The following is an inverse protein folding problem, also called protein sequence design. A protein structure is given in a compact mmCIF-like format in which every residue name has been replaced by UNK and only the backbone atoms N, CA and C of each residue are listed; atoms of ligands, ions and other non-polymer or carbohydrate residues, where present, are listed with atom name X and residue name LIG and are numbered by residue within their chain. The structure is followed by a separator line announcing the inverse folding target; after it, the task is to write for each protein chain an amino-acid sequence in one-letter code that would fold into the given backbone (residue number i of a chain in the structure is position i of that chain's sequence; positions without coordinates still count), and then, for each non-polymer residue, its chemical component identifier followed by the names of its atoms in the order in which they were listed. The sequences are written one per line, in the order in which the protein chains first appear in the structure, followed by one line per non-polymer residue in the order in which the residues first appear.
data_IF_100155324562
#
_entry.id   IF_100155324562
#
_cell.length_a   1.000
_cell.length_b   1.000
_cell.length_c   1.000
_cell.angle_alpha   90.00
_cell.angle_beta   90.00
_cell.angle_gamma   90.00
#
_symmetry.space_group_name_H-M   'P 1'
#
loop_
_entity.id
_entity.type
_entity.pdbx_description
1 polymer ?
#
# COMPACT_ATOMS: atom_id res chain seq x y z
N UNK A 1 -22.34 -15.51 -8.32
CA UNK A 1 -20.93 -15.18 -8.92
C UNK A 1 -20.40 -15.39 -10.54
N UNK A 2 -20.58 -14.34 -11.56
CA UNK A 2 -19.68 -15.02 -12.71
C UNK A 2 -18.13 -15.68 -12.48
N UNK A 3 -17.73 -17.47 -12.80
CA UNK A 3 -16.59 -17.60 -12.49
C UNK A 3 -15.03 -16.89 -13.36
N UNK A 4 -15.76 -16.60 -14.27
CA UNK A 4 -14.29 -15.48 -15.00
C UNK A 4 -14.40 -14.19 -14.56
N UNK A 5 -15.33 -13.62 -13.77
CA UNK A 5 -15.40 -12.49 -12.98
C UNK A 5 -14.36 -12.67 -12.25
N UNK A 6 -14.84 -13.28 -10.91
CA UNK A 6 -13.69 -13.67 -9.54
C UNK A 6 -12.78 -14.20 -9.74
N UNK A 7 -12.46 -15.16 -10.83
CA UNK A 7 -10.89 -15.14 -11.07
C UNK A 7 -10.14 -14.16 -11.33
N UNK A 8 -10.89 -13.23 -12.68
CA UNK A 8 -10.12 -11.95 -12.91
C UNK A 8 -9.96 -11.08 -12.05
N UNK A 9 -10.79 -10.90 -10.90
CA UNK A 9 -10.80 -9.77 -9.96
C UNK A 9 -10.21 -10.09 -8.46
N UNK A 10 -9.45 -11.61 -8.41
CA UNK A 10 -8.62 -12.28 -7.47
C UNK A 10 -7.64 -11.78 -7.89
N UNK A 11 -6.85 -11.96 -9.14
CA UNK A 11 -6.08 -12.09 -9.92
C UNK A 11 -5.55 -10.30 -9.67
N UNK A 12 -6.19 -9.35 -10.15
CA UNK A 12 -5.68 -8.43 -9.72
C UNK A 12 -5.74 -7.39 -8.35
N UNK A 13 -6.72 -8.21 -7.68
CA UNK A 13 -6.54 -8.01 -5.59
C UNK A 13 -5.24 -8.70 -5.71
N UNK A 14 -4.98 -9.92 -5.38
CA UNK A 14 -3.86 -10.19 -5.40
C UNK A 14 -2.30 -9.39 -6.07
N UNK A 15 -2.35 -8.87 -6.79
CA UNK A 15 -1.25 -7.84 -7.36
C UNK A 15 -1.51 -6.63 -6.39
N UNK A 16 -3.08 -5.83 -6.73
CA UNK A 16 -2.78 -5.02 -5.57
C UNK A 16 -1.96 -4.94 -4.42
N UNK A 17 -2.45 -6.36 -3.65
CA UNK A 17 -2.31 -6.33 -2.27
C UNK A 17 -0.38 -6.55 -2.30
N UNK A 18 0.16 -6.82 -3.21
CA UNK A 18 1.32 -7.11 -3.80
C UNK A 18 1.79 -5.93 -3.88
N UNK A 19 1.26 -4.77 -4.27
CA UNK A 19 1.81 -3.37 -4.45
C UNK A 19 1.54 -2.64 -3.49
N UNK A 20 0.51 -2.87 -2.57
CA UNK A 20 0.20 -1.81 -0.80
C UNK A 20 1.87 -2.47 -0.27
N UNK A 21 1.32 -4.13 -0.16
CA UNK A 21 3.00 -4.23 0.49
C UNK A 21 4.21 -4.01 0.45
N UNK A 22 4.81 -4.22 -1.12
CA UNK A 22 5.51 -3.15 -1.53
C UNK A 22 5.82 -1.45 -1.02
N UNK A 23 4.46 -1.00 -1.43
CA UNK A 23 5.03 0.61 -1.28
C UNK A 23 4.99 0.42 0.81
N UNK A 24 4.98 -0.04 1.59
CA UNK A 24 4.67 0.11 2.51
C UNK A 24 6.36 0.01 2.79
N UNK A 25 6.60 -1.28 2.84
CA UNK A 25 8.29 -2.07 2.83
C UNK A 25 9.15 -0.52 2.13
N UNK A 26 9.06 -0.33 0.97
CA UNK A 26 10.26 0.12 0.48
C UNK A 26 9.60 1.89 1.49
N UNK A 27 8.71 2.26 1.65
CA UNK A 27 8.69 3.07 2.89
C UNK A 27 9.91 3.30 4.21
N UNK A 28 9.18 1.85 4.41
CA UNK A 28 9.68 1.43 5.75
C UNK A 28 11.40 1.09 5.60
N UNK A 29 12.02 0.83 4.79
CA UNK A 29 13.46 0.55 4.57
C UNK A 29 14.22 1.81 4.07
N UNK A 30 13.05 3.00 3.69
CA UNK A 30 13.82 4.34 3.27
C UNK A 30 13.92 5.10 4.77
N UNK A 31 13.23 4.94 5.89
CA UNK A 31 13.54 5.33 7.52
C UNK A 31 14.55 4.64 7.84
N UNK A 32 14.78 3.11 7.74
CA UNK A 32 15.87 3.12 7.98
C UNK A 32 16.97 3.48 7.59
N UNK A 33 17.10 3.50 6.15
CA UNK A 33 18.07 4.03 5.56
C UNK A 33 18.51 5.40 5.62
N UNK A 34 17.54 6.14 5.78
CA UNK A 34 18.14 7.69 6.79
C UNK A 34 18.43 7.57 7.78
N UNK A 35 17.85 6.60 8.84
CA UNK A 35 18.47 6.69 10.36
C UNK A 35 19.69 6.23 10.27
N UNK A 36 20.00 5.21 9.11
CA UNK A 36 21.48 4.67 9.36
C UNK A 36 22.56 6.08 8.41
N UNK A 37 21.59 7.41 7.87
CA UNK A 37 22.87 7.78 7.60
C UNK A 37 23.09 7.41 6.20
N UNK A 38 22.23 6.43 5.33
CA UNK A 38 22.39 6.20 3.27
C UNK A 38 21.24 6.73 2.85
N UNK A 39 21.33 7.78 2.97
CA UNK A 39 20.57 8.76 1.59
C UNK A 39 20.27 8.62 0.76
N UNK A 40 21.41 8.34 -0.27
CA UNK A 40 21.27 7.45 -1.74
C UNK A 40 20.18 6.35 -1.54
N UNK A 41 20.34 5.35 -0.67
CA UNK A 41 19.58 4.06 -0.64
C UNK A 41 18.09 4.35 -0.17
N UNK A 42 17.75 5.55 1.07
CA UNK A 42 16.74 6.21 1.41
C UNK A 42 15.48 6.46 0.19
N UNK A 43 16.57 7.71 -0.61
CA UNK A 43 15.72 8.08 -1.65
C UNK A 43 15.44 7.55 -2.88
N UNK A 44 15.92 6.46 -2.67
CA UNK A 44 15.84 5.31 -3.85
C UNK A 44 14.89 4.43 -3.39
N UNK A 45 14.78 4.24 -2.48
CA UNK A 45 13.57 3.43 -1.51
C UNK A 45 12.19 4.13 -1.60
N UNK A 46 12.57 5.81 -1.08
CA UNK A 46 10.97 6.53 -1.34
C UNK A 46 10.65 6.42 -3.02
N UNK A 47 11.25 6.40 -3.70
CA UNK A 47 10.98 6.35 -5.54
C UNK A 47 10.32 5.31 -5.74
N UNK A 48 11.08 4.28 -5.22
CA UNK A 48 10.10 2.37 -5.33
C UNK A 48 8.89 2.90 -4.36
N UNK A 49 8.85 3.29 -3.51
CA UNK A 49 7.18 3.24 -2.40
C UNK A 49 6.18 4.03 -3.62
N UNK A 50 6.73 5.01 -3.63
CA UNK A 50 6.09 6.29 -4.93
C UNK A 50 5.38 5.56 -6.07
N UNK A 51 6.05 4.61 -6.75
CA UNK A 51 6.19 4.13 -7.66
C UNK A 51 5.20 2.97 -7.77
N UNK A 52 5.57 1.75 -5.89
CA UNK A 52 4.33 1.11 -6.06
C UNK A 52 3.31 1.55 -5.79
N UNK A 53 2.90 2.71 -4.75
CA UNK A 53 1.36 2.95 -4.86
C UNK A 53 0.79 3.62 -6.12
N UNK A 54 1.84 4.03 -6.85
CA UNK A 54 1.14 4.38 -8.56
C UNK A 54 0.54 3.10 -9.20
N UNK A 55 1.38 2.05 -9.38
CA UNK A 55 0.51 0.74 -9.57
C UNK A 55 -0.42 0.54 -9.10
N UNK A 56 -0.41 0.68 -7.53
CA UNK A 56 -1.90 0.28 -7.17
C UNK A 56 -2.98 0.94 -7.29
N UNK A 57 -2.84 1.99 -7.43
CA UNK A 57 -3.61 2.81 -8.21
C UNK A 57 -3.84 2.57 -9.65
N UNK A 58 -3.81 2.11 -10.38
CA UNK A 58 -3.95 1.85 -11.77
C UNK A 58 -4.43 0.44 -11.30
N UNK A 59 -4.24 -1.05 -10.43
CA UNK A 59 -4.71 -1.82 -10.43
C UNK A 59 -5.82 -1.66 -9.71
N UNK A 60 -6.33 -1.35 -8.77
CA UNK A 60 -7.74 -0.23 -8.05
C UNK A 60 -8.65 0.10 -9.34
N UNK A 61 -8.59 0.99 -9.64
CA UNK A 61 -9.20 1.57 -11.24
C UNK A 61 -9.83 0.08 -11.72
N UNK A 62 -8.45 -0.85 -12.35
CA UNK A 62 -9.29 -2.13 -13.18
C UNK A 62 -9.78 -2.64 -12.14
N UNK A 63 -9.97 -2.95 -10.95
CA UNK A 63 -11.03 -3.56 -9.96
C UNK A 63 -12.14 -3.00 -10.43
N UNK A 64 -12.04 -1.85 -10.07
CA UNK A 64 -13.21 -0.77 -10.18
C UNK A 64 -14.49 -0.70 -11.04
N UNK A 65 -13.62 -0.80 -12.36
CA UNK A 65 -14.05 -0.93 -13.77
C UNK A 65 -14.65 -2.25 -13.76
N UNK A 66 -14.53 -3.44 -13.61
CA UNK A 66 -14.51 -4.80 -13.90
C UNK A 66 -15.89 -4.85 -12.59
N UNK A 67 -15.78 -4.18 -11.51
CA UNK A 67 -16.70 -4.18 -10.89
C UNK A 67 -18.15 -3.58 -11.13
N UNK A 68 -17.93 -2.66 -11.94
CA UNK A 68 -19.07 -1.73 -12.40
C UNK A 68 -19.72 -3.10 -13.30
N UNK A 69 -18.85 -3.57 -14.69
CA UNK A 69 -19.72 -4.17 -15.56
C UNK A 69 -19.95 -5.76 -15.11
N UNK A 70 -19.70 -5.88 -13.95
CA UNK A 70 -19.74 -7.33 -12.95
C UNK A 70 -21.53 -7.72 -13.05
N UNK A 71 -22.29 -8.46 -13.43
CA UNK A 71 -23.45 -9.06 -13.47
C UNK A 71 -23.33 -9.87 -11.84
N UNK A 72 -23.48 -8.74 -11.15
CA UNK A 72 -23.48 -9.59 -9.53
C UNK A 72 -24.26 -8.27 -8.32
N UNK A 73 -25.01 -9.41 -7.59
CA UNK A 73 -26.00 -8.20 -6.71
C UNK A 73 -25.09 -6.87 -6.33
N UNK A 74 -26.22 -5.59 -6.27
CA UNK A 74 -25.77 -4.42 -6.11
C UNK A 74 -25.02 -4.13 -4.56
N UNK A 75 -25.30 -4.78 -3.83
CA UNK A 75 -24.85 -5.29 -1.89
C UNK A 75 -23.59 -5.65 -2.33
N UNK A 76 -23.01 -7.21 -2.96
CA UNK A 76 -21.74 -7.56 -2.92
C UNK A 76 -21.12 -6.70 -4.60
N UNK A 77 -21.43 -5.77 -4.55
CA UNK A 77 -20.76 -5.17 -5.39
C UNK A 77 -20.07 -3.73 -4.40
N UNK A 78 -21.24 -3.26 -3.63
CA UNK A 78 -20.49 -2.19 -2.67
C UNK A 78 -19.46 -2.92 -1.53
N UNK A 79 -19.94 -4.36 -0.99
CA UNK A 79 -18.58 -4.74 0.01
C UNK A 79 -17.33 -4.70 -0.57
N UNK A 80 -17.12 -5.27 -2.23
CA UNK A 80 -16.13 -5.26 -2.68
C UNK A 80 -15.22 -3.90 -2.82
N UNK A 81 -16.33 -2.86 -3.20
CA UNK A 81 -15.78 -1.25 -3.16
C UNK A 81 -15.66 -1.10 -1.69
N UNK A 82 -16.28 -1.04 -1.10
CA UNK A 82 -15.52 -0.76 0.43
C UNK A 82 -14.45 -1.34 1.07
N UNK A 83 -14.17 -2.90 0.40
CA UNK A 83 -13.02 -3.72 0.69
C UNK A 83 -12.00 -2.75 0.05
N UNK A 84 -12.06 -2.92 -0.99
CA UNK A 84 -10.78 -1.86 -2.07
C UNK A 84 -10.51 -0.24 -1.04
N UNK A 85 -11.50 0.50 -0.90
CA UNK A 85 -11.17 1.58 -0.45
C UNK A 85 -10.68 1.43 0.96
N UNK A 86 -10.96 0.68 1.63
CA UNK A 86 -10.36 0.48 2.61
C UNK A 86 -8.84 0.18 3.05
N UNK A 87 -8.43 -0.35 2.13
CA UNK A 87 -7.40 -0.66 1.76
C UNK A 87 -6.68 0.05 1.41
N UNK A 88 -7.08 0.57 0.23
CA UNK A 88 -6.10 1.44 -0.57
C UNK A 88 -5.85 2.94 0.39
N UNK A 89 -6.39 3.25 1.55
CA UNK A 89 -6.27 4.33 2.58
C UNK A 89 -4.67 4.16 3.45
N UNK A 90 -4.19 2.61 3.45
CA UNK A 90 -2.64 2.67 3.87
C UNK A 90 -1.69 2.74 2.81
N UNK A 91 -2.05 2.62 1.48
CA UNK A 91 -0.85 2.93 0.48
C UNK A 91 -0.92 4.76 0.45
N UNK A 92 -2.04 5.71 0.50
CA UNK A 92 -2.54 6.80 0.35
C UNK A 92 -1.59 7.53 1.48
N UNK A 93 -1.61 6.94 2.89
CA UNK A 93 -1.35 7.45 4.05
C UNK A 93 0.29 7.29 3.45
N UNK A 94 0.85 6.36 3.42
CA UNK A 94 2.43 6.16 3.13
C UNK A 94 2.72 6.84 2.03
N UNK A 95 1.89 7.15 1.06
CA UNK A 95 2.47 8.08 -0.02
C UNK A 95 3.05 9.21 0.65
N UNK A 96 1.41 10.23 1.19
CA UNK A 96 1.72 11.40 1.89
C UNK A 96 3.18 11.53 2.85
N UNK A 97 3.32 10.72 3.25
CA UNK A 97 4.44 10.58 4.64
C UNK A 97 5.70 10.35 3.43
N UNK A 98 5.65 9.74 2.43
CA UNK A 98 6.47 9.67 1.56
C UNK A 98 7.02 10.86 1.32
N UNK A 99 6.07 11.52 0.17
CA UNK A 99 6.14 12.47 -0.18
C UNK A 99 6.76 13.69 0.57
N UNK A 100 5.86 14.03 2.20
CA UNK A 100 6.81 14.80 2.96
C UNK A 100 8.08 14.92 3.36
N UNK A 101 8.83 13.44 3.33
CA UNK A 101 10.10 12.94 3.57
C UNK A 101 10.72 13.77 2.29
N UNK A 102 10.19 14.56 0.68
CA UNK A 102 10.85 15.10 -0.39
C UNK A 102 11.33 16.42 0.10
N UNK A 103 10.86 16.80 1.49
CA UNK A 103 10.68 18.68 1.40
C UNK A 103 10.74 18.44 2.66
N UNK A 104 11.18 17.74 3.67
CA UNK A 104 11.69 17.92 4.80
C UNK A 104 13.20 17.13 4.94
N UNK A 105 14.14 18.28 5.53
CA UNK A 105 15.30 17.44 6.05
C UNK A 105 15.62 16.72 6.50
N UNK A 106 14.89 15.19 6.80
CA UNK A 106 15.01 14.43 7.45
C UNK A 106 16.31 14.43 8.92
N UNK A 107 17.40 14.22 8.15
CA UNK A 107 18.39 14.21 9.21
C UNK A 107 18.81 15.41 10.38
N UNK A 108 17.94 16.31 9.18
CA UNK A 108 17.74 17.77 10.96
C UNK A 108 16.88 17.43 11.88
N UNK A 109 15.88 16.27 11.75
CA UNK A 109 15.15 15.82 12.86
C UNK A 109 15.86 15.55 14.19
N UNK A 110 15.46 15.88 15.15
CA UNK A 110 16.03 14.99 16.64
C UNK A 110 15.79 13.00 16.18
N UNK A 111 17.15 12.50 16.99
CA UNK A 111 17.22 11.40 16.82
C UNK A 111 16.01 10.62 17.55
N UNK A 112 15.56 11.29 18.43
CA UNK A 112 14.68 10.66 19.00
C UNK A 112 13.77 10.68 18.70
N UNK A 113 12.93 11.65 17.65
CA UNK A 113 11.82 11.39 17.24
C UNK A 113 12.01 10.56 15.88
N UNK A 114 13.02 10.70 15.08
CA UNK A 114 13.44 9.65 13.93
C UNK A 114 13.21 8.28 14.59
N UNK A 115 13.96 7.86 15.32
CA UNK A 115 13.45 6.43 16.46
C UNK A 115 11.89 6.43 16.61
N UNK A 116 11.09 7.39 17.18
CA UNK A 116 9.74 7.06 17.17
C UNK A 116 9.24 6.57 15.62
N UNK A 117 9.58 7.48 14.29
CA UNK A 117 9.10 7.02 13.63
C UNK A 117 9.38 5.84 12.66
N UNK A 118 10.90 5.27 13.01
CA UNK A 118 11.22 3.73 12.65
C UNK A 118 10.69 2.69 13.56
N UNK A 119 10.14 3.22 14.98
CA UNK A 119 9.24 2.41 15.57
C UNK A 119 7.52 2.42 14.69
N UNK A 120 7.43 3.71 14.63
CA UNK A 120 6.00 3.86 13.92
C UNK A 120 5.69 3.18 12.68
N UNK A 121 6.56 3.19 11.66
CA UNK A 121 6.35 2.49 10.20
C UNK A 121 6.51 0.71 10.44
N UNK A 122 7.51 0.15 11.53
CA UNK A 122 7.64 -1.31 11.62
C UNK A 122 6.14 -1.51 11.76
N UNK A 123 5.37 -0.77 12.91
CA UNK A 123 4.22 -1.19 13.48
C UNK A 123 3.31 -1.15 12.42
N UNK A 124 3.31 -0.02 11.22
CA UNK A 124 2.72 -0.10 10.07
C UNK A 124 2.47 -0.93 9.07
N UNK A 125 3.60 -1.29 8.78
CA UNK A 125 4.25 -2.44 7.56
C UNK A 125 3.80 -4.34 8.64
N UNK A 126 3.94 -4.26 9.86
CA UNK A 126 3.18 -5.10 10.35
C UNK A 126 2.09 -5.66 10.30
N UNK A 127 1.41 -4.36 10.65
CA UNK A 127 -0.54 -4.39 10.21
C UNK A 127 -0.96 -4.60 9.09
N UNK A 128 -0.19 -3.56 8.37
CA UNK A 128 -0.73 -3.56 6.64
C UNK A 128 -0.45 -5.43 6.26
N UNK A 129 0.48 -5.88 6.41
CA UNK A 129 0.99 -7.52 6.09
C UNK A 129 -0.09 -8.00 6.33
N UNK A 130 -0.36 -8.33 8.01
CA UNK A 130 -1.71 -8.83 8.30
C UNK A 130 -2.78 -8.50 7.54
N UNK A 131 -3.00 -7.40 7.72
CA UNK A 131 -4.34 -7.12 6.23
C UNK A 131 -4.06 -7.87 4.76
N UNK A 132 -3.38 -7.53 4.53
CA UNK A 132 -2.87 -8.26 3.23
C UNK A 132 -3.60 -9.78 3.01
N UNK A 133 -2.28 -10.52 3.86
CA UNK A 133 -2.69 -11.57 4.48
C UNK A 133 -4.21 -11.59 4.76
N UNK A 134 -5.13 -11.06 5.55
CA UNK A 134 -6.55 -12.05 5.59
C UNK A 134 -7.24 -11.56 4.35
N UNK A 135 -6.97 -10.35 3.94
CA UNK A 135 -7.82 -10.47 2.52
C UNK A 135 -7.55 -11.47 1.31
N UNK A 136 -6.16 -12.23 1.39
CA UNK A 136 -5.78 -12.98 0.33
C UNK A 136 -6.40 -14.69 0.59
N UNK A 137 -6.54 -14.78 1.98
CA UNK A 137 -7.37 -15.91 2.73
C UNK A 137 -8.93 -15.33 2.69
N UNK A 138 -9.53 -14.42 2.88
CA UNK A 138 -11.01 -14.08 2.39
C UNK A 138 -11.16 -14.23 1.29
N UNK A 139 -9.99 -14.27 -0.43
CA UNK A 139 -10.55 -14.57 -1.54
C UNK A 139 -10.18 -15.98 -2.28
N UNK A 140 -9.37 -16.99 -0.80
CA UNK A 140 -9.35 -18.34 -1.47
C UNK A 140 -10.93 -19.03 -1.37
#
# INVERSE_FOLDING_TARGET
MPQKFYKEFKKLMEKYLDKIDDSVESFKNAIVYFNSMRTGEARKELAKSMNAEKEADELRRKMIYLLEEADISPELKEDFFHLIKRIEVVADYVKEAASSLTIIPYLEVPIELREGYEKMINKVYKASKKVCEAVRVLLD
#
